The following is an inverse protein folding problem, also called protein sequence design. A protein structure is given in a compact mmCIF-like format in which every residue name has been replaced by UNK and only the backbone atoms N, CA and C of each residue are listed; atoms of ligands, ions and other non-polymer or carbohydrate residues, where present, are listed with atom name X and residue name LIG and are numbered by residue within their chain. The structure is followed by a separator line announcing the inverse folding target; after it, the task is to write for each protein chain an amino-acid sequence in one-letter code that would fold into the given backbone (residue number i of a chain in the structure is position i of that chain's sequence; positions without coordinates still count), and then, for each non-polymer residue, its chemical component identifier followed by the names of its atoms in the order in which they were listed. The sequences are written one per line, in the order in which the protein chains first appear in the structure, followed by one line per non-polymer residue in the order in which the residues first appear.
data_IF_485708263844
#
_entry.id   IF_485708263844
#
_cell.length_a   1.000
_cell.length_b   1.000
_cell.length_c   1.000
_cell.angle_alpha   90.00
_cell.angle_beta   90.00
_cell.angle_gamma   90.00
#
_symmetry.space_group_name_H-M   'P 1'
#
loop_
_entity.id
_entity.type
_entity.pdbx_description
1 polymer ?
#
# COMPACT_ATOMS: atom_id res chain seq x y z
N UNK A 1 -3.11 1.44 -11.39
CA UNK A 1 -2.20 0.39 -10.45
C UNK A 1 -2.69 -1.24 -10.98
N UNK A 2 -3.75 -1.75 -11.31
CA UNK A 2 -4.01 -2.93 -11.88
C UNK A 2 -3.11 -3.41 -12.67
N UNK A 3 -2.73 -2.47 -14.02
CA UNK A 3 -1.90 -2.82 -14.91
C UNK A 3 -0.67 -2.83 -14.48
N UNK A 4 -0.09 -2.93 -13.77
CA UNK A 4 1.12 -2.41 -13.07
C UNK A 4 1.11 -4.07 -12.16
N UNK A 5 0.54 -4.16 -11.68
CA UNK A 5 -0.02 -5.66 -10.67
C UNK A 5 -0.34 -7.13 -11.44
N UNK A 6 -0.98 -6.91 -12.87
CA UNK A 6 -0.98 -7.68 -13.79
C UNK A 6 0.75 -7.88 -14.83
N UNK A 7 1.37 -6.79 -14.98
CA UNK A 7 2.46 -6.87 -15.30
C UNK A 7 3.37 -7.68 -14.12
N UNK A 8 3.46 -7.39 -13.28
CA UNK A 8 3.84 -8.38 -12.28
C UNK A 8 3.89 -9.75 -11.88
N UNK A 9 2.65 -9.48 -12.39
CA UNK A 9 1.71 -11.60 -12.26
C UNK A 9 2.55 -11.65 -13.04
N UNK A 10 2.81 -11.31 -14.80
CA UNK A 10 3.11 -12.18 -16.24
C UNK A 10 4.55 -12.20 -16.04
N UNK A 11 5.41 -11.90 -14.37
CA UNK A 11 6.85 -12.23 -14.67
C UNK A 11 7.46 -10.90 -14.72
N UNK A 12 7.01 -9.54 -15.43
CA UNK A 12 7.59 -8.53 -15.55
C UNK A 12 7.81 -7.39 -14.31
N UNK A 13 9.04 -7.85 -13.51
CA UNK A 13 9.82 -6.70 -12.81
C UNK A 13 9.19 -6.95 -11.52
N UNK A 14 9.16 -5.67 -10.98
CA UNK A 14 8.57 -5.74 -9.49
C UNK A 14 8.25 -4.01 -9.28
N UNK A 15 7.46 -3.58 -8.26
CA UNK A 15 7.05 -2.17 -8.39
C UNK A 15 6.86 -1.84 -6.76
N UNK A 16 6.54 -0.67 -6.17
CA UNK A 16 5.14 -0.70 -5.13
C UNK A 16 3.91 -0.27 -5.05
N UNK A 17 3.65 -1.24 -4.35
CA UNK A 17 2.00 -1.47 -4.80
C UNK A 17 1.59 -1.75 -3.10
N UNK A 18 0.34 -0.60 -3.27
CA UNK A 18 -0.28 -0.52 -1.84
C UNK A 18 -1.04 -2.30 -1.65
N UNK A 19 -0.40 -2.74 -0.49
CA UNK A 19 -0.56 -3.89 0.38
C UNK A 19 -2.05 -4.97 0.11
N UNK A 20 -2.90 -3.70 0.49
CA UNK A 20 -4.58 -4.30 0.70
C UNK A 20 -5.14 -4.36 -0.35
N UNK A 21 -4.72 -3.84 -1.76
CA UNK A 21 -5.65 -3.69 -2.40
C UNK A 21 -5.66 -5.02 -3.49
N UNK A 22 -4.17 -5.29 -3.12
CA UNK A 22 -3.65 -6.94 -3.65
C UNK A 22 -3.53 -8.30 -2.71
N UNK A 23 -4.12 -8.01 -1.70
CA UNK A 23 -3.91 -9.15 -0.49
C UNK A 23 -4.63 -10.40 -1.21
N UNK A 24 -5.64 -10.46 -1.69
CA UNK A 24 -6.24 -11.88 -2.87
C UNK A 24 -4.60 -12.52 -3.58
N UNK A 25 -4.45 -11.59 -4.27
CA UNK A 25 -2.92 -11.96 -5.19
C UNK A 25 -1.50 -12.57 -4.62
N UNK A 26 -1.82 -11.93 -3.45
CA UNK A 26 -0.38 -12.41 -2.50
C UNK A 26 -0.76 -13.27 -1.74
N UNK A 27 -2.24 -13.45 -1.19
CA UNK A 27 -2.51 -14.75 -0.51
C UNK A 27 -2.66 -16.20 -1.71
N UNK A 28 -2.67 -16.19 -2.86
CA UNK A 28 -2.74 -16.98 -3.84
C UNK A 28 -1.22 -16.85 -4.44
N UNK A 29 -0.49 -16.20 -3.89
CA UNK A 29 0.91 -16.54 -4.27
C UNK A 29 1.34 -16.17 -5.56
N UNK A 30 0.03 -15.30 -6.57
CA UNK A 30 1.00 -14.43 -7.52
C UNK A 30 1.25 -13.27 -7.23
N UNK A 31 1.33 -13.12 -6.29
CA UNK A 31 2.53 -11.78 -6.35
C UNK A 31 2.92 -12.44 -4.65
N UNK A 32 4.94 -11.50 -4.62
CA UNK A 32 5.16 -11.74 -3.46
C UNK A 32 5.86 -10.72 -2.88
N UNK A 33 5.33 -10.27 -1.60
CA UNK A 33 5.93 -8.64 -0.66
C UNK A 33 7.55 -8.89 -0.83
N UNK A 34 8.55 -7.80 -1.50
CA UNK A 34 9.61 -7.90 -1.05
C UNK A 34 10.15 -7.20 -0.23
N UNK A 35 11.16 -7.52 0.93
CA UNK A 35 11.30 -6.88 1.76
C UNK A 35 12.78 -6.11 1.01
N UNK A 36 12.67 -4.69 1.93
CA UNK A 36 14.06 -3.98 1.27
C UNK A 36 14.71 -3.23 2.52
N UNK A 37 16.09 -3.22 2.25
CA UNK A 37 16.76 -2.92 3.04
C UNK A 37 17.67 -1.21 2.46
N UNK A 38 17.35 0.19 3.31
CA UNK A 38 16.32 0.41 3.97
C UNK A 38 15.06 -0.24 3.48
N UNK A 39 13.83 0.26 4.52
CA UNK A 39 12.65 -0.40 4.52
C UNK A 39 11.93 1.15 3.32
N UNK A 40 10.82 0.10 3.00
CA UNK A 40 9.92 1.41 1.84
C UNK A 40 9.62 2.50 2.48
N UNK A 41 9.78 3.40 1.82
CA UNK A 41 8.73 4.69 2.67
C UNK A 41 7.63 4.61 2.68
N UNK A 42 7.18 5.12 4.00
CA UNK A 42 5.80 5.23 4.31
C UNK A 42 5.08 6.77 3.40
N UNK A 43 3.83 5.95 2.98
CA UNK A 43 2.81 6.59 1.73
C UNK A 43 1.92 7.10 2.57
N UNK A 44 1.73 8.68 2.59
CA UNK A 44 0.29 9.08 3.01
C UNK A 44 -0.46 9.78 2.50
N UNK A 45 -1.76 8.95 2.29
CA UNK A 45 -2.66 9.70 1.11
C UNK A 45 -3.31 10.82 2.01
N UNK A 46 -3.73 11.86 0.96
CA UNK A 46 -4.57 12.81 1.23
C UNK A 46 -6.09 12.81 1.04
N UNK A 47 -6.80 13.62 1.24
CA UNK A 47 -7.92 14.25 0.76
C UNK A 47 -7.71 15.65 0.75
N UNK A 48 -7.54 16.10 -0.70
CA UNK A 48 -7.74 17.79 -0.80
C UNK A 48 -8.30 18.24 -1.62
N UNK A 49 -9.09 19.55 -1.54
CA UNK A 49 -10.07 20.21 -2.16
C UNK A 49 -9.95 21.18 -1.61
N UNK A 50 -10.08 22.49 -2.84
CA UNK A 50 -10.00 23.78 -2.71
C UNK A 50 -10.49 24.42 -1.56
N UNK A 51 -10.10 25.54 -0.63
CA UNK A 51 -10.58 26.41 0.40
C UNK A 51 -11.55 27.17 -0.22
N UNK A 52 -13.00 26.82 -0.45
CA UNK A 52 -14.22 27.90 -1.18
C UNK A 52 -14.88 28.27 0.09
N UNK A 53 -16.10 29.41 -0.06
CA UNK A 53 -16.63 29.60 1.24
C UNK A 53 -17.67 28.49 1.47
N UNK A 54 -18.01 27.51 0.81
CA UNK A 54 -18.69 26.41 0.98
C UNK A 54 -18.34 25.05 1.49
N UNK A 55 -16.60 25.07 2.05
CA UNK A 55 -16.15 24.23 2.28
C UNK A 55 -16.72 22.67 3.20
N UNK A 56 -17.77 23.07 3.89
CA UNK A 56 -18.71 21.92 4.68
C UNK A 56 -18.62 20.80 3.90
N UNK A 57 -19.34 20.57 2.93
CA UNK A 57 -19.26 20.02 1.57
C UNK A 57 -17.82 18.95 1.61
N UNK A 58 -17.29 19.60 1.28
CA UNK A 58 -15.59 19.19 1.15
C UNK A 58 -15.00 18.41 2.50
N UNK A 59 -15.15 18.75 3.95
CA UNK A 59 -14.78 18.46 4.78
C UNK A 59 -15.77 16.96 5.20
N UNK A 60 -17.32 16.93 4.71
CA UNK A 60 -18.27 15.83 4.92
C UNK A 60 -17.44 14.93 4.20
N UNK A 61 -17.36 15.20 2.79
CA UNK A 61 -16.49 13.91 2.16
C UNK A 61 -15.47 13.14 2.09
N UNK A 62 -14.43 14.28 2.64
CA UNK A 62 -13.00 13.87 3.42
C UNK A 62 -13.12 13.03 4.21
N UNK A 63 -14.07 13.05 5.56
CA UNK A 63 -14.25 12.47 6.41
C UNK A 63 -15.07 10.93 5.94
N UNK A 64 -15.91 11.04 4.94
CA UNK A 64 -16.34 9.83 4.56
C UNK A 64 -15.25 9.62 3.92
N UNK A 65 -14.10 9.75 3.04
CA UNK A 65 -13.48 8.83 2.44
C UNK A 65 -12.10 8.45 3.08
N UNK A 66 -12.36 9.19 4.29
CA UNK A 66 -11.29 8.73 5.80
C UNK A 66 -11.44 7.42 5.89
N UNK A 67 -13.12 6.94 6.25
CA UNK A 67 -13.20 6.12 6.62
C UNK A 67 -13.16 4.83 6.17
N UNK A 68 -13.94 5.36 5.05
CA UNK A 68 -13.69 3.92 3.56
C UNK A 68 -12.50 3.68 3.31
N UNK A 69 -11.77 4.23 2.82
CA UNK A 69 -10.07 4.29 2.97
C UNK A 69 -9.06 4.40 3.76
N UNK A 70 -9.51 3.43 4.78
CA UNK A 70 -8.14 3.24 6.16
C UNK A 70 -7.10 2.34 5.27
N UNK A 71 -5.83 2.83 4.75
CA UNK A 71 -4.61 1.83 4.21
C UNK A 71 -3.75 1.77 5.36
N UNK A 72 -4.18 2.21 6.35
CA UNK A 72 -3.01 2.02 7.60
C UNK A 72 -3.40 0.86 8.67
N UNK A 73 -4.61 -0.21 8.20
CA UNK A 73 -4.96 -0.70 9.09
C UNK A 73 -4.13 -2.37 9.63
N UNK A 74 -2.76 -2.41 8.67
CA UNK A 74 -2.45 -3.57 9.03
C UNK A 74 -0.60 -3.45 8.83
N UNK A 75 -0.15 -2.91 10.29
CA UNK A 75 1.39 -3.48 10.39
C UNK A 75 1.79 -4.75 9.50
N UNK A 76 2.85 -4.91 8.79
CA UNK A 76 3.08 -6.18 7.89
C UNK A 76 4.00 -6.89 9.30
N UNK A 77 4.38 -7.98 9.82
CA UNK A 77 4.49 -8.82 9.99
C UNK A 77 6.27 -8.95 9.87
N UNK A 78 7.23 -7.95 10.66
CA UNK A 78 8.67 -7.90 10.35
C UNK A 78 8.95 -9.26 10.01
N UNK A 79 9.02 -9.93 9.42
CA UNK A 79 9.64 -11.27 9.31
C UNK A 79 11.48 -11.25 9.31
N UNK A 80 11.91 -10.49 10.32
CA UNK A 80 13.64 -11.03 10.07
C UNK A 80 13.70 -12.11 9.94
N UNK A 81 14.89 -12.15 8.48
CA UNK A 81 15.47 -13.26 8.79
C UNK A 81 16.82 -13.21 9.31
N UNK A 82 16.92 -13.80 9.82
CA UNK A 82 18.09 -14.12 10.81
C UNK A 82 19.60 -14.57 9.47
N UNK A 83 20.18 -13.40 9.96
CA UNK A 83 21.51 -13.91 9.02
C UNK A 83 22.18 -15.30 9.86
N UNK A 84 22.17 -15.75 9.00
CA UNK A 84 22.74 -17.45 9.15
C UNK A 84 24.40 -16.44 8.61
N UNK A 85 25.59 -16.67 10.31
CA UNK A 85 26.93 -17.02 10.79
C UNK A 85 26.93 -18.10 9.60
N UNK A 86 27.92 -18.53 9.24
CA UNK A 86 28.50 -19.17 9.11
C UNK A 86 30.48 -19.48 9.10
N UNK A 87 31.07 -19.42 10.00
CA UNK A 87 32.50 -19.04 10.41
C UNK A 87 32.94 -20.30 9.28
#
# INVERSE_FOLDING_TARGET
MVALAGLIEAGMGVSCLPLHLFDQQIRQKRLQVVSTEPPAPKITYYAAFLKQHQAVLGYAVADIARQCCDFSSRKQPTRRRAATSNV
#
